data_IF_780641733995
#
_entry.id   IF_780641733995
#
_cell.length_a   1.000
_cell.length_b   1.000
_cell.length_c   1.000
_cell.angle_alpha   90.00
_cell.angle_beta   90.00
_cell.angle_gamma   90.00
#
_symmetry.space_group_name_H-M   'P 1'
#
loop_
_entity.id
_entity.type
_entity.pdbx_description
1 polymer ?
#
# COMPACT_ATOMS: atom_id res chain seq x y z
N UNK A 1 -20.05 -6.90 34.62
CA UNK A 1 -18.53 -7.40 34.11
C UNK A 1 -18.64 -7.98 32.72
N UNK A 2 -19.35 -8.37 32.06
CA UNK A 2 -20.02 -8.55 30.94
C UNK A 2 -20.56 -7.37 29.77
N UNK A 3 -21.62 -6.64 30.31
CA UNK A 3 -21.45 -5.87 29.60
C UNK A 3 -20.66 -4.61 29.45
N UNK A 4 -19.56 -4.27 30.07
CA UNK A 4 -18.50 -3.33 30.02
C UNK A 4 -17.48 -3.87 29.11
N UNK A 5 -17.22 -4.89 28.83
CA UNK A 5 -16.48 -5.77 27.97
C UNK A 5 -16.89 -5.36 26.34
N UNK A 6 -18.32 -5.90 26.43
CA UNK A 6 -19.28 -5.12 25.18
C UNK A 6 -19.77 -4.15 24.59
N UNK A 7 -19.56 -3.30 25.61
CA UNK A 7 -19.01 -1.52 25.15
C UNK A 7 -17.96 -1.49 25.05
N UNK A 8 -16.69 -2.11 25.74
CA UNK A 8 -15.41 -1.52 25.20
C UNK A 8 -15.34 -2.46 23.62
N UNK A 9 -15.68 -3.68 23.70
CA UNK A 9 -15.05 -3.99 22.22
C UNK A 9 -16.17 -3.50 21.00
N UNK A 10 -17.46 -2.74 21.19
CA UNK A 10 -18.64 -2.25 20.47
C UNK A 10 -17.58 -0.99 20.09
N UNK A 11 -17.05 -0.12 21.43
CA UNK A 11 -16.14 1.00 21.13
C UNK A 11 -14.60 1.00 20.19
N UNK A 12 -13.83 0.03 20.58
CA UNK A 12 -13.09 -0.55 19.99
C UNK A 12 -13.22 -0.81 18.32
N UNK A 13 -14.30 -1.67 18.46
CA UNK A 13 -14.69 -2.26 16.81
C UNK A 13 -15.37 -1.04 16.03
N UNK A 14 -16.46 -0.23 16.71
CA UNK A 14 -16.49 0.50 16.07
C UNK A 14 -16.11 1.39 14.80
N UNK A 15 -14.99 2.03 14.89
CA UNK A 15 -14.10 1.89 13.29
C UNK A 15 -13.92 1.22 12.23
N UNK A 16 -14.81 0.00 12.82
CA UNK A 16 -14.17 -1.01 11.67
C UNK A 16 -15.58 -2.05 11.49
N UNK A 17 -16.50 -2.00 12.66
CA UNK A 17 -17.78 -2.33 12.21
C UNK A 17 -18.91 -1.41 11.86
N UNK A 18 -18.30 -0.15 11.63
CA UNK A 18 -19.81 0.18 10.83
C UNK A 18 -19.64 -0.08 9.73
N UNK A 19 -20.95 0.73 8.74
CA UNK A 19 -20.84 0.14 7.24
C UNK A 19 -20.21 0.75 6.92
N UNK A 20 -19.43 -0.39 5.52
CA UNK A 20 -18.64 0.03 4.62
C UNK A 20 -19.27 0.44 3.83
N UNK A 21 -18.86 1.82 3.70
CA UNK A 21 -19.07 3.02 2.67
C UNK A 21 -18.05 2.24 1.62
N UNK A 22 -18.01 1.18 0.75
CA UNK A 22 -17.53 1.14 -0.41
C UNK A 22 -17.29 2.03 -0.56
N UNK A 23 -16.71 3.34 -0.47
CA UNK A 23 -16.03 4.75 -1.50
C UNK A 23 -15.11 4.21 -2.12
N UNK A 24 -15.60 3.39 -2.88
CA UNK A 24 -14.35 3.52 -4.23
C UNK A 24 -14.58 5.26 -4.46
N UNK A 25 -14.14 5.94 -4.82
CA UNK A 25 -14.06 7.53 -4.73
C UNK A 25 -14.25 7.69 -6.56
N UNK A 26 -15.54 8.10 -6.89
CA UNK A 26 -15.61 8.27 -7.88
C UNK A 26 -15.63 9.84 -8.17
N UNK A 27 -14.67 10.25 -8.90
CA UNK A 27 -14.60 11.49 -9.01
C UNK A 27 -15.72 11.83 -10.56
N UNK A 28 -15.67 13.17 -10.86
CA UNK A 28 -16.26 13.68 -12.16
C UNK A 28 -15.60 14.46 -13.17
N UNK A 29 -15.81 14.57 -14.55
CA UNK A 29 -14.85 15.58 -15.26
C UNK A 29 -15.38 16.58 -15.48
N UNK A 30 -15.18 17.74 -16.14
CA UNK A 30 -15.95 19.10 -16.16
C UNK A 30 -17.05 18.84 -17.63
N UNK A 31 -16.91 17.70 -17.96
CA UNK A 31 -18.31 17.33 -18.74
C UNK A 31 -19.51 16.46 -18.08
N UNK A 32 -19.14 16.25 -16.52
CA UNK A 32 -20.19 15.42 -15.47
C UNK A 32 -19.67 13.88 -15.65
N UNK A 33 -18.73 13.53 -16.52
CA UNK A 33 -18.67 12.06 -16.71
C UNK A 33 -18.24 11.31 -15.48
N UNK A 34 -18.39 10.25 -14.78
CA UNK A 34 -17.39 9.54 -14.15
C UNK A 34 -16.04 9.06 -14.17
N UNK A 35 -15.10 9.68 -13.47
CA UNK A 35 -13.89 9.07 -13.35
C UNK A 35 -13.47 8.12 -12.47
N UNK A 36 -12.85 7.42 -12.83
CA UNK A 36 -12.03 6.62 -12.09
C UNK A 36 -10.89 6.46 -11.91
N UNK A 37 -10.17 5.98 -10.77
CA UNK A 37 -8.70 6.30 -10.56
C UNK A 37 -7.88 6.05 -11.37
N UNK A 38 -7.83 5.64 -12.75
CA UNK A 38 -6.85 4.57 -13.70
C UNK A 38 -7.05 5.53 -14.80
N UNK A 39 -8.04 6.64 -14.81
CA UNK A 39 -8.55 7.27 -15.94
C UNK A 39 -7.22 8.01 -16.48
N UNK A 40 -6.56 8.08 -18.00
CA UNK A 40 -5.39 9.42 -17.77
C UNK A 40 -6.36 10.46 -18.70
N UNK A 41 -7.72 9.83 -19.65
CA UNK A 41 -8.49 10.28 -20.67
C UNK A 41 -10.02 10.63 -20.07
N UNK A 42 -10.19 11.65 -20.31
CA UNK A 42 -12.63 11.31 -20.25
C UNK A 42 -12.63 10.89 -21.50
N UNK A 43 -12.99 9.83 -21.64
CA UNK A 43 -13.99 8.65 -22.84
C UNK A 43 -15.25 9.96 -23.64
N UNK A 44 -15.90 10.66 -22.71
CA UNK A 44 -16.55 11.38 -23.46
C UNK A 44 -16.55 13.13 -24.19
N UNK A 45 -15.12 13.57 -23.32
CA UNK A 45 -15.12 15.06 -23.95
C UNK A 45 -13.38 14.95 -24.25
N UNK A 46 -12.70 13.65 -24.21
CA UNK A 46 -11.07 13.64 -24.52
C UNK A 46 -10.41 14.53 -23.38
N UNK A 47 -10.75 15.52 -22.64
CA UNK A 47 -10.11 15.86 -21.66
C UNK A 47 -9.16 15.33 -20.69
N UNK A 48 -7.77 15.25 -20.78
CA UNK A 48 -6.95 15.05 -20.40
C UNK A 48 -7.21 15.17 -18.64
N UNK A 49 -6.77 13.41 -18.13
CA UNK A 49 -7.02 13.89 -16.47
C UNK A 49 -5.34 13.71 -15.91
N UNK A 50 -5.33 13.64 -14.25
CA UNK A 50 -4.49 13.89 -13.47
C UNK A 50 -4.94 13.52 -11.95
N UNK A 51 -4.18 12.64 -11.67
CA UNK A 51 -4.64 12.06 -10.14
C UNK A 51 -3.16 12.96 -9.57
N UNK A 52 -3.98 13.91 -8.45
CA UNK A 52 -3.33 15.03 -7.40
C UNK A 52 -3.21 14.11 -5.86
N UNK A 53 -2.48 13.28 -5.84
CA UNK A 53 -2.29 12.81 -4.48
C UNK A 53 -2.49 13.38 -2.83
N UNK A 54 -2.40 14.63 -3.03
CA UNK A 54 -2.09 15.56 -1.59
C UNK A 54 -3.66 15.46 -1.10
N UNK A 55 -4.87 15.96 -2.43
CA UNK A 55 -6.01 15.90 -1.86
C UNK A 55 -6.55 14.73 -2.09
N UNK A 56 -5.88 13.76 -3.00
CA UNK A 56 -6.71 12.24 -3.58
C UNK A 56 -7.66 12.59 -4.55
N UNK A 57 -7.39 13.36 -5.52
CA UNK A 57 -8.47 14.03 -6.50
C UNK A 57 -8.34 13.58 -7.84
N UNK A 58 -8.43 12.82 -8.56
CA UNK A 58 -8.52 13.15 -9.77
C UNK A 58 -9.40 13.85 -10.60
N UNK A 59 -9.08 14.52 -11.51
CA UNK A 59 -9.19 15.56 -11.81
C UNK A 59 -9.52 15.88 -13.68
N UNK A 60 -10.19 16.03 -14.36
CA UNK A 60 -9.63 17.01 -15.55
C UNK A 60 -8.71 18.15 -15.64
N UNK A 61 -8.05 18.53 -16.80
CA UNK A 61 -6.95 19.16 -16.71
C UNK A 61 -6.88 19.97 -18.27
N UNK A 62 -6.43 21.53 -17.80
CA UNK A 62 -6.73 22.45 -18.64
C UNK A 62 -5.43 22.67 -18.62
N UNK A 63 -4.74 23.32 -19.41
CA UNK A 63 -3.30 23.63 -20.04
C UNK A 63 -3.10 24.90 -19.13
N UNK A 64 -2.00 25.02 -18.70
CA UNK A 64 -1.47 26.00 -17.83
C UNK A 64 -0.57 26.87 -18.78
N UNK A 65 -0.07 28.57 -18.12
CA UNK A 65 0.72 28.82 -18.96
C UNK A 65 2.04 28.81 -19.68
N UNK A 66 2.60 27.93 -19.16
CA UNK A 66 3.82 27.35 -19.47
C UNK A 66 3.86 25.66 -19.97
N UNK A 67 4.53 25.88 -21.02
CA UNK A 67 4.84 24.48 -21.89
C UNK A 67 4.90 23.38 -20.95
N UNK A 68 4.26 21.95 -21.43
CA UNK A 68 3.70 20.78 -20.83
C UNK A 68 3.54 21.30 -19.55
N UNK A 69 3.23 22.42 -18.91
CA UNK A 69 2.18 22.41 -17.39
C UNK A 69 0.44 22.04 -17.57
N UNK A 70 -0.27 22.12 -16.57
CA UNK A 70 -1.65 21.46 -16.69
C UNK A 70 -2.22 22.94 -14.95
N UNK A 71 -3.12 22.76 -15.08
CA UNK A 71 -4.21 23.26 -14.03
C UNK A 71 -5.38 22.01 -13.69
N UNK A 72 -6.04 22.33 -12.85
CA UNK A 72 -7.26 21.43 -12.52
C UNK A 72 -7.97 21.98 -12.44
N UNK A 73 -9.32 21.62 -13.30
CA UNK A 73 -10.33 21.96 -13.55
C UNK A 73 -11.28 22.49 -12.43
N UNK A 74 -11.57 21.41 -11.66
CA UNK A 74 -11.50 21.12 -10.69
C UNK A 74 -11.16 22.15 -9.28
N UNK A 75 -10.27 22.66 -9.17
CA UNK A 75 -9.30 23.64 -8.49
C UNK A 75 -8.08 24.26 -9.07
N UNK A 76 -8.62 25.60 -9.79
CA UNK A 76 -7.54 26.23 -10.88
C UNK A 76 -6.26 26.96 -9.92
N UNK A 77 -6.82 27.38 -8.71
CA UNK A 77 -5.81 27.36 -7.84
C UNK A 77 -5.06 27.19 -6.90
N UNK A 78 -4.91 25.48 -7.24
CA UNK A 78 -4.35 24.46 -6.76
C UNK A 78 -2.49 24.68 -6.81
N UNK A 79 -2.36 25.77 -7.99
CA UNK A 79 -1.13 25.92 -8.76
C UNK A 79 -1.09 25.02 -10.18
N UNK A 80 0.14 24.84 -10.54
CA UNK A 80 0.68 24.66 -11.87
C UNK A 80 1.25 22.79 -11.52
N UNK A 81 0.90 22.18 -12.34
CA UNK A 81 0.91 20.72 -12.27
C UNK A 81 2.10 19.99 -13.69
N UNK A 82 2.77 18.92 -13.74
CA UNK A 82 3.25 18.19 -14.68
C UNK A 82 2.46 17.15 -14.62
N UNK A 83 2.29 16.04 -15.60
CA UNK A 83 2.15 14.77 -15.70
C UNK A 83 3.15 13.46 -15.81
N UNK A 84 3.07 12.73 -14.95
CA UNK A 84 4.33 11.95 -14.82
C UNK A 84 5.01 11.05 -16.12
N UNK A 85 6.66 11.42 -16.13
CA UNK A 85 7.46 11.03 -17.30
C UNK A 85 6.60 9.62 -17.66
N UNK A 86 6.24 9.05 -16.35
CA UNK A 86 5.19 7.27 -16.62
C UNK A 86 4.58 7.34 -17.70
N UNK A 87 3.63 8.10 -18.03
CA UNK A 87 2.46 8.75 -18.61
C UNK A 87 2.48 7.56 -20.11
N UNK A 88 3.18 8.08 -20.87
CA UNK A 88 3.32 7.50 -22.30
C UNK A 88 3.96 6.39 -22.26
N UNK A 89 4.79 5.50 -20.99
CA UNK A 89 5.43 4.41 -21.21
C UNK A 89 4.12 3.25 -20.54
N UNK A 90 4.88 1.94 -20.68
CA UNK A 90 3.95 0.71 -20.54
C UNK A 90 2.94 0.96 -18.95
N UNK A 91 4.25 1.29 -17.71
CA UNK A 91 3.65 1.92 -16.55
C UNK A 91 2.26 2.62 -16.81
N UNK A 92 1.96 3.37 -17.85
CA UNK A 92 0.68 4.32 -17.91
C UNK A 92 0.24 5.34 -16.91
N UNK A 93 1.17 5.94 -15.84
CA UNK A 93 0.63 6.59 -15.42
C UNK A 93 0.21 7.89 -15.10
N UNK A 94 -1.01 8.23 -14.54
CA UNK A 94 -1.86 9.13 -14.37
C UNK A 94 -1.51 10.41 -13.24
N UNK A 95 -0.86 10.18 -12.91
CA UNK A 95 -0.64 11.13 -11.92
C UNK A 95 0.40 12.72 -12.08
N UNK A 96 0.43 13.45 -10.99
CA UNK A 96 0.72 14.59 -11.43
C UNK A 96 1.67 15.18 -10.53
N UNK A 97 2.62 15.52 -10.41
CA UNK A 97 3.53 16.55 -9.79
C UNK A 97 3.50 18.10 -9.74
N UNK A 98 4.26 18.72 -8.86
CA UNK A 98 4.34 19.94 -9.12
C UNK A 98 4.98 20.52 -10.30
N UNK A 99 5.09 21.49 -10.89
CA UNK A 99 5.46 22.10 -11.76
C UNK A 99 6.73 22.66 -11.76
N UNK A 100 6.96 23.35 -10.50
CA UNK A 100 8.25 23.45 -10.64
C UNK A 100 9.40 23.08 -9.41
N UNK A 101 8.61 21.24 -9.08
CA UNK A 101 9.14 20.51 -8.30
C UNK A 101 10.31 20.14 -9.07
N UNK A 102 11.34 19.62 -8.20
CA UNK A 102 12.49 18.57 -8.63
C UNK A 102 12.06 17.68 -9.27
N UNK A 103 12.54 16.66 -10.39
CA UNK A 103 12.69 15.40 -11.18
C UNK A 103 11.29 15.56 -12.12
N UNK A 104 10.80 14.23 -12.58
CA UNK A 104 9.62 13.56 -13.84
C UNK A 104 9.01 13.06 -13.19
N UNK A 105 9.49 12.55 -12.19
CA UNK A 105 7.89 10.78 -11.28
C UNK A 105 7.56 11.90 -10.25
N UNK A 106 6.32 11.24 -10.69
CA UNK A 106 5.22 11.24 -9.33
C UNK A 106 6.07 10.74 -7.80
N UNK A 107 5.12 10.49 -7.05
CA UNK A 107 5.83 10.12 -5.49
C UNK A 107 5.72 9.08 -6.04
N UNK A 108 4.63 8.30 -6.58
CA UNK A 108 4.57 6.72 -6.30
C UNK A 108 5.87 6.15 -7.75
N UNK A 109 6.09 6.94 -8.58
CA UNK A 109 6.64 6.23 -9.84
C UNK A 109 8.08 6.23 -9.19
N UNK A 110 8.88 7.84 -8.12
CA UNK A 110 9.72 7.96 -7.44
C UNK A 110 10.85 7.03 -6.82
N UNK A 111 9.59 5.80 -6.61
CA UNK A 111 9.85 4.73 -5.50
C UNK A 111 10.79 3.60 -6.47
N UNK A 112 10.62 3.80 -7.85
CA UNK A 112 11.33 3.18 -8.61
C UNK A 112 12.81 2.86 -8.26
N UNK A 113 13.42 2.18 -7.58
CA UNK A 113 15.27 2.24 -7.93
C UNK A 113 15.11 0.87 -9.27
N UNK A 114 14.57 -0.11 -9.24
CA UNK A 114 14.66 -0.76 -10.45
C UNK A 114 13.27 -1.45 -10.91
N UNK A 115 13.08 -0.89 -12.13
CA UNK A 115 11.92 -1.07 -13.13
C UNK A 115 11.98 -2.91 -13.98
N UNK A 116 10.86 -3.24 -14.60
CA UNK A 116 11.54 -4.61 -15.43
C UNK A 116 12.24 -4.23 -16.38
N UNK A 117 12.93 -5.06 -17.30
CA UNK A 117 13.38 -5.29 -18.26
C UNK A 117 12.40 -5.07 -19.31
N UNK A 118 12.71 -3.78 -19.91
CA UNK A 118 11.34 -3.74 -21.59
C UNK A 118 11.49 -4.01 -22.49
N UNK A 119 12.61 -4.53 -22.69
CA UNK A 119 13.16 -5.17 -23.99
C UNK A 119 12.15 -6.74 -23.88
N UNK A 120 11.92 -7.38 -23.52
CA UNK A 120 10.94 -8.39 -22.65
C UNK A 120 9.48 -7.95 -23.06
N UNK A 121 8.78 -8.08 -24.20
CA UNK A 121 7.26 -7.16 -24.50
C UNK A 121 6.01 -8.13 -23.30
N UNK A 122 6.42 -8.74 -22.43
CA UNK A 122 5.50 -9.33 -21.38
C UNK A 122 5.29 -8.68 -20.44
N UNK A 123 7.13 -8.07 -20.27
CA UNK A 123 7.19 -7.27 -19.03
C UNK A 123 6.21 -5.67 -18.96
N UNK A 124 5.53 -5.34 -20.16
CA UNK A 124 5.12 -3.90 -20.09
C UNK A 124 3.64 -4.32 -19.54
N UNK A 125 3.18 -5.06 -19.64
CA UNK A 125 1.66 -5.44 -18.77
C UNK A 125 2.14 -5.75 -17.80
N UNK A 126 3.07 -6.57 -17.24
CA UNK A 126 3.33 -6.66 -15.68
C UNK A 126 4.02 -5.83 -15.13
N UNK A 127 4.89 -4.72 -15.62
CA UNK A 127 4.96 -3.40 -14.94
C UNK A 127 3.69 -2.37 -15.01
N UNK A 128 2.69 -2.17 -15.73
CA UNK A 128 1.65 -1.96 -15.70
C UNK A 128 1.00 -2.13 -14.45
N UNK A 129 0.35 -3.52 -14.38
CA UNK A 129 -0.18 -4.53 -13.40
C UNK A 129 0.89 -3.99 -12.05
N UNK A 130 1.86 -4.20 -11.56
CA UNK A 130 2.17 -3.95 -10.47
C UNK A 130 1.96 -2.38 -10.41
N UNK A 131 2.07 -1.31 -11.16
CA UNK A 131 2.14 0.33 -10.70
C UNK A 131 1.09 0.33 -10.31
N UNK A 132 0.03 -0.30 -10.95
CA UNK A 132 -1.67 0.21 -10.72
C UNK A 132 -1.43 -0.04 -9.25
N UNK A 133 -1.15 -1.56 -8.45
CA UNK A 133 -0.98 -1.88 -7.08
C UNK A 133 -0.31 -1.19 -6.57
N UNK A 134 0.58 -0.75 -6.91
CA UNK A 134 1.60 0.33 -5.34
C UNK A 134 0.84 1.57 -6.08
N UNK A 135 0.58 2.05 -6.66
CA UNK A 135 0.14 3.07 -6.90
C UNK A 135 -1.35 3.73 -5.76
N UNK A 136 -2.19 2.39 -5.92
CA UNK A 136 -3.62 2.43 -5.05
C UNK A 136 -2.99 2.24 -3.19
N UNK A 137 -1.77 1.41 -3.43
CA UNK A 137 -1.19 1.62 -1.87
C UNK A 137 -0.38 3.10 -1.58
N UNK A 138 0.25 3.60 -2.72
CA UNK A 138 0.95 4.99 -2.31
C UNK A 138 -0.28 5.80 -2.01
N UNK A 139 -0.90 6.34 -2.94
CA UNK A 139 -2.52 7.00 -2.38
C UNK A 139 -3.35 6.30 -1.18
N UNK A 140 -3.30 5.08 -0.81
CA UNK A 140 -3.97 4.94 0.58
C UNK A 140 -2.78 5.33 1.50
N UNK A 141 -1.60 5.76 1.70
CA UNK A 141 -0.39 5.74 2.53
C UNK A 141 -0.57 7.41 2.85
N UNK A 142 -0.58 8.11 1.46
CA UNK A 142 -0.88 9.40 1.77
C UNK A 142 -2.27 9.90 2.38
N UNK A 143 -2.99 9.28 2.11
CA UNK A 143 -4.91 9.63 2.49
C UNK A 143 -4.57 9.25 3.89
N UNK A 144 -3.64 8.43 4.36
CA UNK A 144 -3.62 8.47 5.72
C UNK A 144 -2.32 9.59 7.05
N UNK A 145 -1.71 10.17 6.21
CA UNK A 145 -1.07 10.93 6.75
C UNK A 145 0.34 10.28 6.77
N UNK A 146 0.73 9.19 6.29
CA UNK A 146 1.43 8.45 6.39
C UNK A 146 3.23 9.07 5.15
N UNK A 147 4.24 9.50 5.88
CA UNK A 147 5.12 9.78 4.77
C UNK A 147 5.93 8.42 3.97
N UNK A 148 5.81 9.00 2.88
CA UNK A 148 6.07 8.14 1.64
C UNK A 148 7.76 8.98 1.08
N UNK A 149 8.77 8.51 1.30
CA UNK A 149 10.19 9.33 0.93
C UNK A 149 10.56 8.45 0.42
N UNK A 150 11.16 8.48 -0.65
CA UNK A 150 11.80 7.67 -1.23
C UNK A 150 13.53 7.50 -1.08
N UNK A 151 14.07 6.03 -1.16
CA UNK A 151 15.41 6.20 -0.48
C UNK A 151 16.15 6.96 -1.74
N UNK A 152 15.97 7.55 -3.12
CA UNK A 152 16.72 8.50 -3.34
C UNK A 152 17.07 9.87 -2.80
N UNK A 153 15.97 10.07 -2.02
CA UNK A 153 15.71 11.64 -1.37
C UNK A 153 16.94 11.17 0.51
N UNK A 154 16.06 9.78 0.99
CA UNK A 154 16.71 9.36 2.15
C UNK A 154 17.11 8.38 2.17
N UNK A 155 18.57 7.46 2.08
CA UNK A 155 18.86 6.56 1.64
C UNK A 155 18.76 5.73 3.18
N UNK A 156 18.89 6.34 4.43
CA UNK A 156 18.61 5.55 5.14
C UNK A 156 16.74 5.03 5.82
N UNK A 157 16.29 6.02 6.13
CA UNK A 157 14.75 6.11 6.28
C UNK A 157 14.06 5.91 4.89
N UNK A 158 13.83 5.66 3.52
CA UNK A 158 13.42 5.78 2.69
C UNK A 158 12.82 5.04 1.98
N UNK A 159 11.48 4.69 1.24
CA UNK A 159 11.12 3.34 0.60
C UNK A 159 11.25 3.35 -0.73
N UNK A 160 11.94 2.39 -1.04
CA UNK A 160 11.82 2.05 -2.88
C UNK A 160 11.45 0.64 -3.45
N UNK A 161 11.39 0.32 -4.18
CA UNK A 161 10.77 -0.87 -5.09
C UNK A 161 11.61 -1.40 -6.12
N UNK A 162 12.11 -2.78 -5.82
CA UNK A 162 12.38 -3.42 -7.18
C UNK A 162 11.54 -4.43 -7.77
N UNK A 163 11.27 -4.02 -9.06
CA UNK A 163 10.66 -5.38 -9.80
C UNK A 163 11.59 -5.92 -10.82
N UNK A 164 11.60 -7.25 -10.37
CA UNK A 164 13.43 -8.09 -10.94
C UNK A 164 12.10 -9.13 -11.71
N UNK A 165 12.63 -9.32 -12.87
CA UNK A 165 12.59 -11.07 -12.92
C UNK A 165 13.49 -11.91 -13.01
N UNK A 166 13.97 -13.76 -13.79
CA UNK A 166 14.63 -13.83 -13.21
C UNK A 166 16.02 -13.24 -14.17
N UNK A 167 16.84 -14.18 -13.46
CA UNK A 167 18.59 -13.24 -13.95
C UNK A 167 18.83 -14.00 -15.18
N UNK A 168 20.08 -13.71 -15.32
CA UNK A 168 20.86 -14.32 -16.76
C UNK A 168 20.86 -15.61 -16.44
N UNK A 169 21.13 -16.28 -15.21
CA UNK A 169 21.35 -17.83 -15.14
C UNK A 169 19.87 -18.48 -15.04
N UNK A 170 18.89 -17.74 -14.99
CA UNK A 170 17.84 -18.05 -14.92
C UNK A 170 17.46 -18.65 -13.59
N UNK A 171 17.80 -18.06 -12.95
CA UNK A 171 17.45 -18.41 -10.96
C UNK A 171 16.20 -17.28 -10.89
N UNK A 172 15.42 -17.39 -9.64
CA UNK A 172 14.05 -16.50 -9.64
C UNK A 172 14.65 -15.36 -8.38
N UNK A 173 14.33 -14.75 -8.32
CA UNK A 173 14.81 -13.30 -7.71
C UNK A 173 14.30 -13.40 -6.22
N UNK A 174 15.04 -13.15 -5.19
CA UNK A 174 14.44 -13.40 -3.81
C UNK A 174 13.71 -12.16 -3.49
N UNK A 175 12.50 -12.56 -3.17
CA UNK A 175 11.45 -11.29 -2.87
C UNK A 175 11.25 -10.90 -1.64
N UNK A 176 10.83 -9.91 -1.29
CA UNK A 176 11.03 -9.61 0.32
C UNK A 176 11.09 -8.24 0.91
N UNK A 177 11.68 -8.04 1.94
CA UNK A 177 11.64 -6.79 2.14
C UNK A 177 12.82 -6.21 2.66
N UNK A 178 13.82 -5.36 2.31
CA UNK A 178 15.23 -5.12 3.57
C UNK A 178 15.79 -3.41 3.32
N UNK A 179 15.32 -2.75 5.19
CA UNK A 179 15.76 -1.53 5.03
C UNK A 179 14.94 -0.43 4.43
N UNK A 180 13.58 -0.73 4.26
CA UNK A 180 12.98 0.31 3.26
C UNK A 180 13.08 0.19 1.93
N UNK A 181 13.97 -1.41 1.12
CA UNK A 181 13.47 -1.81 -0.08
C UNK A 181 12.65 -3.05 -0.07
N UNK A 182 11.99 -2.89 -1.04
CA UNK A 182 11.07 -3.87 -1.20
C UNK A 182 11.04 -4.26 -2.43
N UNK A 183 11.23 -5.58 -3.12
CA UNK A 183 11.31 -7.10 -3.96
C UNK A 183 10.45 -7.32 -4.36
N UNK A 184 10.03 -7.16 -5.40
CA UNK A 184 8.35 -8.34 -5.88
C UNK A 184 9.24 -9.01 -7.52
N UNK A 185 9.08 -10.37 -7.33
CA UNK A 185 9.05 -10.85 -8.72
C UNK A 185 7.70 -10.19 -9.09
N UNK A 186 8.38 -9.64 -10.62
CA UNK A 186 7.22 -9.28 -11.73
C UNK A 186 6.95 -10.12 -12.46
N UNK A 187 6.12 -11.50 -12.46
CA UNK A 187 6.17 -12.29 -12.28
C UNK A 187 4.52 -13.03 -11.66
N UNK A 188 4.85 -11.98 -10.80
CA UNK A 188 3.57 -11.79 -9.62
C UNK A 188 2.59 -11.09 -10.20
N UNK A 189 2.84 -10.56 -11.30
CA UNK A 189 1.42 -9.52 -12.23
C UNK A 189 1.05 -10.46 -13.19
N UNK A 190 1.61 -12.28 -13.21
CA UNK A 190 0.72 -12.95 -14.22
C UNK A 190 -0.17 -13.83 -13.23
N UNK A 191 -1.59 -13.72 -13.41
CA UNK A 191 -2.97 -14.06 -12.58
C UNK A 191 -2.40 -15.63 -12.88
N UNK A 192 -2.17 -15.89 -13.86
CA UNK A 192 -1.79 -17.61 -13.69
C UNK A 192 -0.51 -18.31 -12.98
N UNK A 193 0.15 -17.33 -13.26
CA UNK A 193 1.69 -17.43 -12.20
C UNK A 193 1.14 -17.35 -10.28
N UNK A 194 0.45 -16.39 -10.52
CA UNK A 194 0.08 -16.08 -9.01
C UNK A 194 -1.34 -17.29 -8.87
N UNK A 195 -1.81 -17.89 -9.09
CA UNK A 195 -2.86 -18.64 -8.85
C UNK A 195 -2.30 -19.74 -9.19
N UNK A 196 -1.20 -20.29 -9.35
CA UNK A 196 -0.51 -21.65 -9.30
C UNK A 196 0.39 -21.66 -7.70
N UNK A 197 1.18 -20.67 -7.43
CA UNK A 197 1.84 -20.06 -6.43
C UNK A 197 0.72 -20.21 -5.48
N UNK A 198 -0.10 -19.24 -5.17
CA UNK A 198 -1.50 -19.67 -4.47
C UNK A 198 -1.96 -21.10 -4.23
N UNK A 199 -2.23 -21.44 -5.17
CA UNK A 199 -2.38 -23.23 -4.88
C UNK A 199 -1.42 -24.18 -4.23
N UNK A 200 -0.40 -23.50 -4.88
CA UNK A 200 1.04 -24.56 -4.03
C UNK A 200 1.35 -24.09 -2.60
N UNK A 201 1.05 -23.16 -2.18
CA UNK A 201 1.43 -22.69 -1.04
C UNK A 201 -0.14 -22.91 -0.30
N UNK A 202 -0.99 -23.12 -0.74
CA UNK A 202 -2.44 -23.44 0.27
C UNK A 202 -2.56 -21.70 0.81
N UNK A 203 -2.41 -20.48 0.06
CA UNK A 203 -2.88 -19.57 0.31
C UNK A 203 -4.35 -19.32 0.53
N UNK A 204 -5.50 -18.87 1.00
CA UNK A 204 -6.76 -18.00 0.58
C UNK A 204 -6.89 -17.22 -0.93
N UNK A 205 -6.06 -16.25 -0.55
CA UNK A 205 -6.01 -15.38 -1.49
C UNK A 205 -4.33 -14.93 -1.59
N UNK A 206 -4.22 -14.87 -3.06
CA UNK A 206 -3.25 -14.09 -3.69
C UNK A 206 -3.28 -12.97 -4.19
N UNK A 207 -2.70 -11.63 -4.08
CA UNK A 207 -2.90 -10.18 -4.91
C UNK A 207 -1.64 -9.58 -4.83
N UNK A 208 -1.40 -8.52 -5.70
CA UNK A 208 -0.18 -7.81 -5.96
C UNK A 208 -0.17 -6.96 -4.66
N UNK A 209 -1.39 -6.21 -4.71
CA UNK A 209 -1.64 -4.86 -3.77
C UNK A 209 -1.55 -5.61 -2.21
N UNK A 210 -1.93 -6.92 -2.04
CA UNK A 210 -1.87 -7.70 -0.70
C UNK A 210 -0.54 -8.01 -0.33
N UNK A 211 0.46 -8.52 -1.27
CA UNK A 211 1.71 -8.53 -1.18
C UNK A 211 2.40 -7.42 -0.88
N UNK A 212 2.20 -6.20 -1.51
CA UNK A 212 3.03 -4.54 -1.05
C UNK A 212 2.59 -4.27 0.29
N UNK A 213 1.21 -4.66 0.97
CA UNK A 213 0.48 -4.09 1.87
C UNK A 213 1.30 -4.77 2.98
N UNK A 214 1.94 -5.59 2.51
CA UNK A 214 2.29 -6.50 3.75
C UNK A 214 3.89 -6.53 4.04
N UNK A 215 4.64 -6.49 2.48
CA UNK A 215 6.18 -5.92 2.83
C UNK A 215 6.33 -4.38 3.45
N UNK A 216 4.93 -3.28 2.77
CA UNK A 216 4.97 -2.07 3.40
C UNK A 216 4.84 -1.79 4.95
N UNK A 217 4.27 -2.77 5.58
CA UNK A 217 3.87 -3.45 6.72
C UNK A 217 5.11 -3.39 8.07
N UNK A 218 6.16 -4.65 7.06
CA UNK A 218 7.97 -4.17 7.76
C UNK A 218 8.12 -3.03 8.10
N UNK A 219 8.35 -2.27 6.83
CA UNK A 219 8.98 -1.05 6.41
C UNK A 219 8.27 -0.08 7.83
N UNK A 220 7.20 -0.01 7.54
CA UNK A 220 6.53 0.74 8.77
C UNK A 220 6.59 0.25 10.47
N UNK A 221 6.46 -1.14 10.27
CA UNK A 221 7.29 -1.52 11.69
C UNK A 221 8.85 -0.93 11.85
N UNK A 222 9.69 -0.46 11.03
CA UNK A 222 11.01 -0.07 11.43
C UNK A 222 10.99 1.27 11.88
N UNK A 223 9.99 1.99 11.54
CA UNK A 223 9.51 3.33 11.06
C UNK A 223 9.23 3.71 12.17
N UNK A 224 8.08 2.75 12.96
CA UNK A 224 6.85 3.56 13.73
C UNK A 224 6.99 2.62 15.07
N UNK A 225 7.81 1.80 15.18
CA UNK A 225 7.58 0.64 16.41
C UNK A 225 8.67 0.09 17.04
N UNK A 226 9.91 0.24 15.86
CA UNK A 226 11.39 -0.45 16.40
C UNK A 226 11.98 0.16 17.34
N UNK A 227 11.88 1.33 17.19
CA UNK A 227 13.39 2.28 18.28
C UNK A 227 12.03 3.61 18.41
N UNK A 228 10.56 3.42 18.85
CA UNK A 228 9.39 4.28 19.53
C UNK A 228 8.78 3.98 20.68
N UNK A 229 7.78 4.71 21.07
CA UNK A 229 7.22 4.56 22.34
C UNK A 229 6.58 3.14 22.43
N UNK A 230 6.06 2.62 20.99
CA UNK A 230 5.01 1.67 20.62
C UNK A 230 5.50 0.20 21.45
N UNK A 231 6.73 0.26 20.92
CA UNK A 231 7.36 -1.09 21.06
C UNK A 231 6.85 -1.97 22.37
N UNK A 232 6.71 -1.44 23.40
CA UNK A 232 5.96 -2.47 24.60
C UNK A 232 4.86 -2.64 24.53
N UNK A 233 3.93 -1.96 24.05
CA UNK A 233 2.55 -2.11 23.51
C UNK A 233 2.79 -3.19 22.19
N UNK A 234 3.59 -2.85 21.71
CA UNK A 234 3.73 -4.51 20.37
C UNK A 234 3.75 -5.54 20.97
N UNK A 235 4.98 -5.45 21.69
CA UNK A 235 5.11 -6.91 22.36
C UNK A 235 4.18 -7.47 23.17
N UNK A 236 3.43 -6.57 23.87
CA UNK A 236 1.87 -6.96 24.79
C UNK A 236 1.00 -7.76 23.98
N UNK A 237 1.08 -7.45 22.93
CA UNK A 237 -0.06 -7.73 21.50
C UNK A 237 0.05 -8.82 20.79
N UNK A 238 1.16 -8.22 19.69
CA UNK A 238 2.44 -9.08 18.82
C UNK A 238 3.25 -10.30 19.53
N UNK A 239 3.96 -10.55 20.50
CA UNK A 239 4.91 -10.88 21.13
C UNK A 239 6.09 -10.30 20.86
N UNK A 240 6.83 -11.01 21.29
CA UNK A 240 8.57 -10.41 21.47
C UNK A 240 9.22 -10.97 20.11
N UNK A 241 9.50 -10.36 19.29
CA UNK A 241 9.62 -9.99 18.29
C UNK A 241 11.09 -10.22 18.59
N UNK A 242 11.94 -10.76 19.26
CA UNK A 242 13.61 -11.02 19.44
C UNK A 242 13.45 -12.36 18.84
N UNK A 243 12.35 -13.23 19.30
CA UNK A 243 12.71 -14.61 18.46
C UNK A 243 13.30 -14.78 17.62
N UNK A 244 14.17 -16.14 16.87
CA UNK A 244 14.54 -16.02 15.85
C UNK A 244 13.57 -16.49 14.94
N UNK A 245 13.77 -15.51 13.75
CA UNK A 245 12.89 -15.62 12.68
C UNK A 245 13.70 -17.14 12.03
N UNK A 246 14.27 -17.07 11.82
CA UNK A 246 14.79 -19.03 11.23
C UNK A 246 13.95 -19.79 11.90
N UNK A 247 14.41 -20.08 12.96
CA UNK A 247 14.05 -21.02 13.99
C UNK A 247 12.21 -21.42 14.06
N UNK A 248 11.11 -19.84 13.91
CA UNK A 248 10.03 -19.85 14.22
C UNK A 248 9.68 -19.81 12.84
N UNK A 249 10.34 -19.95 11.70
CA UNK A 249 10.04 -20.55 10.10
C UNK A 249 9.81 -21.79 10.51
N UNK A 250 11.23 -22.20 10.58
CA UNK A 250 11.15 -23.65 10.41
C UNK A 250 10.00 -24.56 11.03
N UNK A 251 9.44 -23.85 12.78
CA UNK A 251 8.60 -24.61 13.05
C UNK A 251 7.33 -24.40 12.86
N UNK A 252 7.06 -23.64 12.37
CA UNK A 252 5.80 -23.25 10.95
C UNK A 252 5.45 -24.02 10.16
N UNK A 253 6.41 -24.45 9.20
CA UNK A 253 6.44 -25.32 8.39
C UNK A 253 6.72 -26.66 9.10
N UNK A 254 6.97 -27.12 9.81
CA UNK A 254 7.11 -28.24 10.40
C UNK A 254 5.82 -28.88 11.18
N UNK A 255 5.36 -27.88 11.49
CA UNK A 255 3.88 -28.16 12.82
C UNK A 255 2.94 -27.03 11.96
N UNK A 256 2.30 -26.72 11.31
CA UNK A 256 1.63 -25.99 11.03
C UNK A 256 1.27 -24.41 11.72
N UNK A 257 0.20 -23.89 11.77
CA UNK A 257 -0.48 -22.61 12.34
C UNK A 257 -0.99 -23.58 13.59
N UNK A 258 -1.74 -22.96 14.62
CA UNK A 258 -2.30 -23.91 15.72
C UNK A 258 -3.86 -23.75 15.75
N UNK A 259 -4.50 -24.62 16.02
CA UNK A 259 -5.91 -24.83 14.84
C UNK A 259 -6.53 -23.76 15.92
N UNK A 260 -6.72 -23.54 16.46
CA UNK A 260 -7.28 -22.01 17.19
C UNK A 260 -6.45 -20.46 16.75
N UNK A 261 -6.18 -20.52 15.52
CA UNK A 261 -4.72 -19.67 15.57
C UNK A 261 -6.68 -18.57 15.07
N UNK A 262 -7.33 -18.59 14.71
CA UNK A 262 -8.35 -17.43 14.26
C UNK A 262 -8.94 -16.93 15.73
N UNK A 263 -8.59 -17.39 16.74
CA UNK A 263 -9.05 -16.56 17.78
C UNK A 263 -8.37 -15.65 17.95
N UNK A 264 -6.99 -15.03 17.50
CA UNK A 264 -6.09 -14.11 18.10
C UNK A 264 -5.35 -14.07 16.83
N UNK A 265 -5.05 -14.18 15.43
CA UNK A 265 -4.48 -13.73 14.50
C UNK A 265 -5.62 -13.89 12.91
N UNK A 266 -5.15 -12.25 12.40
CA UNK A 266 -5.57 -12.21 11.00
C UNK A 266 -5.24 -13.76 9.85
N UNK A 267 -4.05 -14.51 9.89
CA UNK A 267 -4.33 -14.98 9.12
C UNK A 267 -3.33 -16.83 9.92
N UNK A 268 -3.26 -17.49 9.58
CA UNK A 268 -1.95 -18.77 10.31
C UNK A 268 -1.05 -18.45 9.91
N UNK A 269 -0.35 -17.52 8.72
CA UNK A 269 0.89 -17.19 8.50
C UNK A 269 1.36 -16.31 9.57
N UNK A 270 0.65 -15.63 10.03
CA UNK A 270 1.03 -14.49 11.43
C UNK A 270 1.26 -15.15 12.55
N UNK A 271 0.95 -16.26 12.70
CA UNK A 271 1.62 -17.36 14.03
C UNK A 271 2.78 -17.47 13.94
N UNK A 272 3.29 -17.73 12.74
CA UNK A 272 4.60 -17.89 12.53
C UNK A 272 6.03 -16.87 13.24
N UNK A 273 5.49 -15.41 13.65
CA UNK A 273 6.63 -14.20 13.95
C UNK A 273 5.65 -13.29 14.01
N UNK A 274 6.02 -12.41 15.27
CA UNK A 274 5.33 -11.09 16.06
C UNK A 274 4.82 -10.19 14.58
N UNK A 275 6.36 -10.21 14.38
CA UNK A 275 6.74 -9.47 13.06
C UNK A 275 6.11 -9.93 11.73
N UNK A 276 5.63 -11.18 11.84
CA UNK A 276 4.60 -11.45 10.21
C UNK A 276 3.64 -10.87 10.52
N UNK A 277 3.02 -11.26 11.90
CA UNK A 277 1.45 -11.14 12.71
C UNK A 277 1.68 -9.25 12.58
N UNK A 278 2.26 -8.32 12.77
CA UNK A 278 2.29 -7.39 12.31
C UNK A 278 1.72 -6.90 10.80
N UNK A 279 2.65 -7.54 10.28
CA UNK A 279 2.87 -6.63 8.72
C UNK A 279 1.48 -7.73 7.83
N UNK A 280 1.03 -8.84 8.33
CA UNK A 280 -0.36 -9.22 8.48
C UNK A 280 -1.86 -8.71 8.77
N UNK A 281 -1.61 -8.24 9.92
CA UNK A 281 -2.08 -6.99 10.86
C UNK A 281 -2.88 -5.69 9.93
N UNK A 282 -1.06 -4.98 9.57
CA UNK A 282 -1.48 -4.21 9.02
C UNK A 282 -2.13 -4.01 7.71
N UNK A 283 -1.50 -4.98 6.78
CA UNK A 283 -2.25 -5.21 5.41
C UNK A 283 -3.61 -5.54 5.56
N UNK A 284 -3.90 -6.37 6.62
CA UNK A 284 -5.76 -6.26 6.78
C UNK A 284 -6.32 -4.70 6.64
N UNK A 285 -5.60 -4.46 7.90
CA UNK A 285 -6.03 -3.06 8.35
C UNK A 285 -5.92 -1.98 7.11
N UNK A 286 -4.78 -2.05 5.84
CA UNK A 286 -5.07 -1.13 4.93
C UNK A 286 -6.23 -1.65 4.01
N UNK A 287 -6.39 -3.45 3.95
CA UNK A 287 -7.39 -3.43 2.94
C UNK A 287 -8.91 -3.14 3.06
N UNK A 288 -9.52 -3.16 4.75
CA UNK A 288 -10.29 -2.76 5.15
C UNK A 288 -10.49 -1.36 5.09
N UNK A 289 -9.69 -0.67 4.95
CA UNK A 289 -9.62 0.96 4.94
C UNK A 289 -9.49 1.25 3.18
N UNK A 290 -9.27 0.31 2.22
CA UNK A 290 -8.95 0.73 0.62
C UNK A 290 -10.16 0.63 0.43
N UNK A 291 -9.94 1.13 -1.06
CA UNK A 291 -10.53 1.47 -1.97
C UNK A 291 -11.05 0.15 -3.52
N UNK A 292 -12.61 0.17 -2.77
CA UNK A 292 -13.57 -0.59 -3.49
C UNK A 292 -13.09 -2.59 -3.77
N UNK A 293 -12.22 -3.28 -2.63
CA UNK A 293 -12.31 -4.35 -2.71
C UNK A 293 -13.41 -5.28 -1.45
N UNK A 294 -13.81 -6.33 -2.45
CA UNK A 294 -14.47 -7.36 -1.23
C UNK A 294 -13.47 -7.59 -0.14
N UNK A 295 -14.33 -8.00 0.95
CA UNK A 295 -13.77 -8.08 2.75
C UNK A 295 -13.06 -9.32 2.07
N UNK A 296 -11.52 -9.32 2.98
CA UNK A 296 -10.94 -10.37 2.51
C UNK A 296 -10.71 -11.53 3.75
N UNK A 297 -11.72 -11.27 4.44
CA UNK A 297 -11.85 -12.76 5.27
C UNK A 297 -13.24 -12.82 5.62
N UNK A 298 -13.85 -14.34 5.59
CA UNK A 298 -15.92 -14.35 5.96
C UNK A 298 -15.63 -14.32 7.24
N UNK A 299 -14.70 -14.65 8.26
CA UNK A 299 -15.06 -14.55 9.42
C UNK A 299 -15.09 -13.82 10.68
N UNK A 300 -15.98 -13.47 11.44
CA UNK A 300 -16.44 -12.90 12.37
C UNK A 300 -15.12 -12.33 13.02
N UNK A 301 -14.42 -10.64 13.42
CA UNK A 301 -13.18 -10.18 13.90
C UNK A 301 -12.99 -10.77 15.62
N UNK A 302 -12.11 -11.52 15.68
CA UNK A 302 -12.08 -11.90 16.89
C UNK A 302 -11.80 -10.56 18.11
N UNK A 303 -11.87 -10.73 19.31
CA UNK A 303 -11.36 -9.40 20.18
C UNK A 303 -9.66 -9.11 20.43
N UNK A 304 -9.41 -10.02 20.01
CA UNK A 304 -7.55 -10.47 19.86
C UNK A 304 -7.10 -9.79 18.75
N UNK A 305 -7.71 -10.20 18.02
CA UNK A 305 -7.36 -9.12 16.21
C UNK A 305 -7.82 -7.98 15.89
N UNK A 306 -9.09 -7.89 16.98
CA UNK A 306 -9.51 -6.41 16.86
C UNK A 306 -8.49 -5.51 17.84
N UNK A 307 -8.23 -5.66 19.02
CA UNK A 307 -7.04 -4.60 19.54
C UNK A 307 -6.16 -4.87 18.77
N UNK A 308 -5.35 -5.87 18.36
CA UNK A 308 -4.41 -5.51 16.67
C UNK A 308 -4.52 -4.18 15.79
N UNK A 309 -5.56 -4.59 15.34
CA UNK A 309 -6.06 -3.56 14.53
C UNK A 309 -5.99 -2.13 14.81
N UNK A 310 -7.07 -2.21 15.88
CA UNK A 310 -7.36 -1.04 16.59
C UNK A 310 -5.58 -0.04 17.29
N UNK A 311 -4.87 -0.92 17.75
CA UNK A 311 -3.34 -0.88 17.95
C UNK A 311 -2.76 -0.10 16.44
N UNK A 312 -3.01 -0.88 15.25
CA UNK A 312 -2.59 -0.17 14.11
C UNK A 312 -3.26 0.87 13.88
N UNK A 313 -4.37 1.03 14.44
CA UNK A 313 -5.19 2.49 13.69
C UNK A 313 -4.36 3.74 14.62
N UNK A 314 -4.12 3.28 15.97
CA UNK A 314 -3.48 4.44 17.14
C UNK A 314 -2.38 4.75 16.33
N UNK A 315 -1.29 3.80 15.99
CA UNK A 315 0.14 4.12 15.64
C UNK A 315 -0.48 5.21 14.41
N UNK A 316 -1.16 4.65 13.59
CA UNK A 316 -0.94 5.23 12.15
C UNK A 316 -1.65 6.77 12.77
N UNK A 317 -2.55 6.90 13.85
CA UNK A 317 -3.48 8.15 13.71
C UNK A 317 -2.42 9.43 14.65
N UNK A 318 -1.53 8.68 15.34
CA UNK A 318 -0.55 9.53 16.63
C UNK A 318 0.78 9.74 15.05
N UNK A 319 1.17 9.17 14.43
CA UNK A 319 2.14 9.54 12.97
C UNK A 319 1.34 10.42 12.12
N UNK A 320 0.25 10.11 11.11
CA UNK A 320 -0.49 10.69 10.64
C UNK A 320 -1.07 11.99 11.08
N UNK A 321 -1.32 12.24 12.43
CA UNK A 321 -2.25 13.87 12.91
C UNK A 321 -0.41 14.73 12.66
N UNK A 322 0.75 13.61 12.60
CA UNK A 322 1.75 15.02 12.30
C UNK A 322 2.78 15.34 10.92
N UNK A 323 1.62 15.29 10.18
CA UNK A 323 1.39 15.84 8.73
C UNK A 323 1.74 17.11 8.82
N UNK A 324 1.10 17.70 9.70
CA UNK A 324 1.47 19.13 9.41
C UNK A 324 2.11 20.35 10.24
N UNK A 325 3.16 19.24 10.73
CA UNK A 325 4.41 19.87 11.39
C UNK A 325 5.28 19.81 10.13
N UNK A 326 5.39 19.21 9.45
CA UNK A 326 6.68 19.07 8.20
C UNK A 326 6.51 20.03 7.27
N UNK A 327 5.25 20.49 6.82
CA UNK A 327 4.99 21.20 5.29
C UNK A 327 5.39 22.84 6.13
N UNK A 328 5.70 23.11 7.37
CA UNK A 328 6.37 24.41 8.00
C UNK A 328 7.95 24.48 7.50
N UNK A 329 8.35 23.20 7.20
CA UNK A 329 9.94 23.27 7.05
C UNK A 329 10.75 23.08 5.59
N UNK A 330 9.44 23.31 4.65
CA UNK A 330 10.46 22.84 3.27
C UNK A 330 9.83 24.36 2.58
#
# INVERSE_FOLDING_TARGET
>A
MYRFFEQLSSRIAAPFIGESSRNSKVWHCRCGQSLFFRNSQCLACSAALGYQPEQSRLSSLAPGFDVDTWQLDAEPEAGLFRRCANLDTPAACNWLLPAHGWGVHCIACALNRTIPDLSIPENHDHWRKVEIAKRRLVAQLVSLGLQVIPKSIDEECGLAFDFVGVDLEGKSPTTGHANGLITLDIKEADDAHRERVRVQMREPYRTLIGHFRHEVGHYYWDRLIANGPWLEAFRGLFGDERVSYAEALERHYQQGAPLDWQQSHVSAYATMHPWEDWAETWAHYLHTRGMGQPDFYPFVLSPAVIAKLHFVHLVIQQEGGRADEVLRTQ
#
